data_IF_071226645380
#
_entry.id   IF_071226645380
#
_cell.length_a   1.000
_cell.length_b   1.000
_cell.length_c   1.000
_cell.angle_alpha   90.00
_cell.angle_beta   90.00
_cell.angle_gamma   90.00
#
_symmetry.space_group_name_H-M   'P 1'
#
loop_
_entity.id
_entity.type
_entity.pdbx_description
1 polymer ?
#
# COMPACT_ATOMS: atom_id res chain seq x y z
N UNK A 1 -22.87 2.24 -36.27
CA UNK A 1 -22.99 1.65 -34.90
C UNK A 1 -24.34 2.51 -34.64
N UNK A 2 -25.51 1.75 -34.53
CA UNK A 2 -26.94 2.55 -34.31
C UNK A 2 -27.05 2.72 -32.18
N UNK A 3 -26.56 3.57 -31.55
CA UNK A 3 -26.99 3.53 -30.08
C UNK A 3 -28.60 3.10 -30.24
N UNK A 4 -29.11 1.88 -29.17
CA UNK A 4 -29.44 1.57 -29.52
C UNK A 4 -30.61 2.06 -27.71
N UNK A 5 -29.83 2.28 -27.00
CA UNK A 5 -30.43 3.11 -25.88
C UNK A 5 -29.94 4.25 -25.61
N UNK A 6 -30.16 5.95 -25.72
CA UNK A 6 -29.71 6.50 -25.75
C UNK A 6 -29.98 7.28 -24.10
N UNK A 7 -28.69 7.18 -23.57
CA UNK A 7 -28.58 7.61 -21.79
C UNK A 7 -28.27 8.88 -21.85
N UNK A 8 -29.31 9.78 -20.69
CA UNK A 8 -28.67 10.93 -20.56
C UNK A 8 -27.99 11.29 -19.50
N UNK A 9 -26.27 11.53 -20.28
CA UNK A 9 -25.16 11.12 -19.41
C UNK A 9 -25.36 12.48 -18.92
N UNK A 10 -26.01 13.77 -18.93
CA UNK A 10 -25.75 14.97 -18.54
C UNK A 10 -26.84 14.94 -17.25
N UNK A 11 -27.76 14.04 -17.05
CA UNK A 11 -28.63 13.73 -16.09
C UNK A 11 -27.91 12.70 -15.04
N UNK A 12 -27.22 11.65 -15.27
CA UNK A 12 -26.68 11.34 -14.70
C UNK A 12 -24.78 11.91 -14.01
N UNK A 13 -24.59 12.55 -14.95
CA UNK A 13 -23.21 13.93 -14.02
C UNK A 13 -23.95 14.60 -13.11
N UNK A 14 -24.82 14.96 -13.35
CA UNK A 14 -25.79 15.92 -12.61
C UNK A 14 -26.26 15.63 -11.03
N UNK A 15 -26.45 13.85 -11.07
CA UNK A 15 -26.60 13.31 -10.25
C UNK A 15 -25.99 12.79 -9.11
N UNK A 16 -24.39 12.03 -10.05
CA UNK A 16 -23.62 12.08 -9.27
C UNK A 16 -22.86 13.13 -8.74
N UNK A 17 -22.96 14.35 -8.83
CA UNK A 17 -22.15 15.41 -8.51
C UNK A 17 -22.99 15.74 -7.06
N UNK A 18 -24.54 15.55 -7.21
CA UNK A 18 -25.01 15.70 -6.30
C UNK A 18 -24.72 14.72 -5.00
N UNK A 19 -24.75 13.97 -5.54
CA UNK A 19 -23.81 12.75 -4.19
C UNK A 19 -22.69 13.22 -3.55
N UNK A 20 -21.70 13.63 -4.42
CA UNK A 20 -20.31 13.90 -3.93
C UNK A 20 -20.75 15.16 -3.05
N UNK A 21 -21.29 16.18 -3.16
CA UNK A 21 -21.76 17.38 -2.99
C UNK A 21 -22.68 17.42 -1.85
N UNK A 22 -23.35 16.11 -1.48
CA UNK A 22 -24.19 15.92 -0.47
C UNK A 22 -25.31 16.61 -0.26
N UNK A 23 -25.44 17.31 -1.57
CA UNK A 23 -27.19 17.55 -2.57
C UNK A 23 -27.59 16.66 -3.30
N UNK A 24 -28.32 15.48 -3.08
CA UNK A 24 -29.21 14.88 -3.82
C UNK A 24 -30.36 15.16 -4.66
N UNK A 25 -30.01 14.96 -5.72
CA UNK A 25 -30.91 15.48 -7.02
C UNK A 25 -31.61 14.26 -7.62
N UNK A 26 -32.84 14.43 -8.34
CA UNK A 26 -33.61 13.57 -8.82
C UNK A 26 -32.47 12.61 -9.75
N UNK A 27 -32.85 11.19 -9.13
CA UNK A 27 -32.18 9.77 -10.23
C UNK A 27 -32.50 9.67 -11.52
N UNK A 28 -31.53 9.70 -12.21
CA UNK A 28 -31.92 8.75 -13.93
C UNK A 28 -33.10 7.89 -13.93
N UNK A 29 -33.92 7.69 -14.32
CA UNK A 29 -34.93 6.30 -14.59
C UNK A 29 -34.19 5.39 -15.38
N UNK A 30 -33.55 5.84 -16.43
CA UNK A 30 -33.11 5.31 -17.61
C UNK A 30 -32.35 3.89 -17.14
N UNK A 31 -32.78 2.55 -17.07
CA UNK A 31 -33.12 1.31 -16.84
C UNK A 31 -31.10 0.60 -16.60
N UNK A 32 -30.91 0.94 -17.57
CA UNK A 32 -29.37 0.49 -17.67
C UNK A 32 -28.77 1.36 -16.46
N UNK A 33 -28.92 2.99 -16.70
CA UNK A 33 -28.50 3.12 -15.66
C UNK A 33 -28.57 2.94 -14.29
N UNK A 34 -29.64 2.61 -13.58
CA UNK A 34 -30.26 1.91 -12.61
C UNK A 34 -29.63 0.80 -12.30
N UNK A 35 -29.71 -0.48 -13.23
CA UNK A 35 -28.50 -1.70 -13.11
C UNK A 35 -27.13 -1.40 -12.70
N UNK A 36 -26.83 -0.69 -14.04
CA UNK A 36 -25.00 -0.05 -13.36
C UNK A 36 -24.67 0.15 -12.12
N UNK A 37 -25.48 1.08 -11.73
CA UNK A 37 -25.19 2.01 -10.43
C UNK A 37 -25.41 1.03 -9.33
N UNK A 38 -26.80 0.33 -8.83
CA UNK A 38 -26.43 -0.85 -8.18
C UNK A 38 -25.71 -1.81 -8.24
N UNK A 39 -25.16 -2.02 -9.37
CA UNK A 39 -23.94 -2.94 -9.42
C UNK A 39 -22.26 -2.52 -8.95
N UNK A 40 -22.62 -1.33 -9.13
CA UNK A 40 -21.32 -0.33 -9.04
C UNK A 40 -21.40 -0.19 -7.31
N UNK A 41 -22.91 -0.05 -6.61
CA UNK A 41 -22.86 -0.17 -5.13
C UNK A 41 -22.67 -1.67 -4.31
N UNK A 42 -23.20 -2.37 -4.87
CA UNK A 42 -22.81 -3.51 -4.42
C UNK A 42 -21.35 -3.77 -4.57
N UNK A 43 -20.82 -3.58 -5.49
CA UNK A 43 -19.31 -4.00 -5.85
C UNK A 43 -18.35 -2.85 -4.87
N UNK A 44 -18.84 -1.72 -4.77
CA UNK A 44 -18.23 -0.84 -3.24
C UNK A 44 -18.18 -1.44 -1.89
N UNK A 45 -19.45 -2.27 -1.44
CA UNK A 45 -19.74 -2.97 -0.49
C UNK A 45 -18.91 -3.99 -0.21
N UNK A 46 -18.88 -4.89 -1.68
CA UNK A 46 -17.64 -6.02 -1.39
C UNK A 46 -16.57 -5.69 -1.61
N UNK A 47 -16.08 -4.96 -1.89
CA UNK A 47 -14.39 -4.43 -2.17
C UNK A 47 -13.92 -4.35 -0.82
N UNK A 48 -14.08 -4.30 0.06
CA UNK A 48 -12.81 -4.25 1.52
C UNK A 48 -13.27 -5.71 1.49
N UNK A 49 -13.89 -6.61 1.41
CA UNK A 49 -14.01 -8.24 1.06
C UNK A 49 -13.12 -9.21 0.02
N UNK A 50 -13.16 -8.33 -0.84
CA UNK A 50 -12.66 -8.97 -1.72
C UNK A 50 -11.00 -8.86 -2.00
N UNK A 51 -10.52 -9.68 -3.17
CA UNK A 51 -9.09 -9.74 -3.88
C UNK A 51 -9.06 -7.98 -4.30
N UNK A 52 -10.15 -6.92 -4.48
CA UNK A 52 -9.79 -5.88 -4.80
C UNK A 52 -9.16 -5.05 -4.40
N UNK A 53 -9.31 -5.43 -2.88
CA UNK A 53 -8.52 -4.45 -2.40
C UNK A 53 -6.82 -4.87 -2.05
N UNK A 54 -6.29 -5.78 -2.71
CA UNK A 54 -4.83 -5.90 -2.96
C UNK A 54 -4.52 -4.75 -3.81
N UNK A 55 -4.74 -3.95 -4.86
CA UNK A 55 -4.48 -2.77 -5.62
C UNK A 55 -3.80 -1.51 -4.57
N UNK A 56 -4.53 -1.17 -4.08
CA UNK A 56 -4.06 -0.17 -2.99
C UNK A 56 -2.62 -0.17 -1.92
N UNK A 57 -2.88 -2.01 -1.72
CA UNK A 57 -1.23 -2.25 -0.78
C UNK A 57 0.22 -2.39 -1.57
N UNK A 58 -0.36 -2.06 -2.74
CA UNK A 58 1.30 -1.96 -3.51
C UNK A 58 1.77 -0.25 -3.10
N UNK A 59 1.00 0.36 -3.04
CA UNK A 59 1.52 1.84 -2.23
C UNK A 59 2.50 1.66 -1.03
N UNK A 60 1.79 0.87 -0.09
CA UNK A 60 2.00 0.61 1.41
C UNK A 60 3.10 -0.37 1.05
N UNK A 61 3.59 -1.42 0.35
CA UNK A 61 4.53 -2.15 0.89
C UNK A 61 5.59 -1.71 1.50
N UNK A 62 6.35 -2.16 2.77
CA UNK A 62 7.40 -1.52 3.17
C UNK A 62 8.49 -1.72 2.69
N UNK A 63 8.72 -2.64 1.44
CA UNK A 63 9.92 -2.52 0.85
C UNK A 63 10.16 -1.10 -0.37
N UNK A 64 9.16 -0.71 -0.55
CA UNK A 64 9.13 0.50 -1.50
C UNK A 64 9.76 2.17 -0.37
N UNK A 65 9.64 2.02 0.37
CA UNK A 65 9.60 2.74 1.61
C UNK A 65 10.69 2.83 2.71
N UNK A 66 11.27 1.54 2.49
CA UNK A 66 12.68 0.94 3.17
C UNK A 66 13.82 1.77 3.03
N UNK A 67 14.60 3.09 3.25
CA UNK A 67 15.83 3.17 2.89
C UNK A 67 16.40 1.98 2.62
N UNK A 68 17.67 2.15 2.20
CA UNK A 68 18.34 0.88 1.65
C UNK A 68 19.96 1.21 2.43
N UNK A 69 19.79 1.26 3.38
CA UNK A 69 20.81 1.18 4.90
C UNK A 69 21.44 0.24 5.19
N UNK A 70 21.08 -1.23 5.00
CA UNK A 70 21.55 -2.06 5.66
C UNK A 70 23.29 -2.38 5.35
N UNK A 71 23.78 -1.53 5.01
CA UNK A 71 25.03 -1.67 4.95
C UNK A 71 25.56 -0.25 5.98
N UNK A 72 25.14 0.48 6.33
CA UNK A 72 24.89 1.57 7.13
C UNK A 72 24.81 1.20 8.48
N UNK A 73 23.88 0.11 8.79
CA UNK A 73 23.34 -0.18 9.60
C UNK A 73 22.76 -1.27 9.52
N UNK A 74 23.81 -2.21 10.11
CA UNK A 74 23.67 -3.72 10.15
C UNK A 74 22.94 -4.12 11.62
N UNK A 75 21.92 -4.97 11.10
CA UNK A 75 20.99 -5.27 12.15
C UNK A 75 21.68 -6.44 12.73
N UNK A 76 22.17 -6.38 14.36
CA UNK A 76 22.87 -6.74 15.54
C UNK A 76 21.54 -7.93 16.02
N UNK A 77 21.23 -8.81 15.71
CA UNK A 77 20.97 -9.75 16.75
C UNK A 77 20.84 -9.88 18.02
N UNK A 78 20.14 -9.91 18.93
CA UNK A 78 20.15 -9.68 20.27
C UNK A 78 20.42 -11.23 20.94
N UNK A 79 19.87 -12.03 20.18
CA UNK A 79 20.07 -13.55 20.20
C UNK A 79 21.23 -14.26 19.86
N UNK A 80 22.25 -13.49 19.17
CA UNK A 80 23.76 -13.82 19.12
C UNK A 80 24.12 -13.84 20.43
N UNK A 81 25.08 -15.07 20.66
CA UNK A 81 25.78 -15.31 21.85
C UNK A 81 27.15 -14.60 21.68
N UNK A 82 28.07 -13.79 22.44
CA UNK A 82 29.00 -12.78 22.42
C UNK A 82 30.03 -13.34 21.14
N UNK A 83 30.17 -13.04 20.52
CA UNK A 83 30.88 -13.31 19.38
C UNK A 83 32.17 -12.71 20.06
N UNK A 84 33.08 -14.14 20.63
CA UNK A 84 34.81 -13.60 20.71
C UNK A 84 35.30 -13.56 19.10
N UNK A 85 35.19 -12.64 18.78
CA UNK A 85 35.90 -12.26 17.43
C UNK A 85 37.56 -12.81 18.01
N UNK A 86 37.80 -12.64 18.67
CA UNK A 86 39.49 -13.46 18.75
C UNK A 86 39.47 -15.21 18.46
N UNK A 87 39.15 -15.92 18.54
CA UNK A 87 39.08 -17.15 17.99
C UNK A 87 38.74 -17.79 16.40
N UNK A 88 37.73 -16.88 15.74
CA UNK A 88 37.30 -17.52 14.29
C UNK A 88 38.27 -16.39 13.39
N UNK A 89 38.65 -15.23 13.56
CA UNK A 89 39.33 -14.58 13.17
C UNK A 89 41.37 -15.07 12.66
N UNK A 90 41.73 -15.69 13.74
CA UNK A 90 43.08 -16.41 13.70
C UNK A 90 43.20 -17.21 12.28
N UNK A 91 42.27 -18.20 12.36
CA UNK A 91 41.96 -19.23 11.08
C UNK A 91 41.82 -18.53 9.36
N UNK A 92 41.38 -17.15 9.70
CA UNK A 92 41.16 -17.17 8.17
C UNK A 92 41.75 -15.26 7.74
N UNK A 93 42.98 -15.00 8.64
CA UNK A 93 43.98 -13.81 8.42
C UNK A 93 43.10 -12.69 8.32
N UNK A 94 41.68 -12.34 8.42
CA UNK A 94 41.35 -10.93 8.13
C UNK A 94 41.28 -10.10 9.61
N UNK A 95 42.00 -9.38 9.41
CA UNK A 95 41.48 -8.26 9.81
C UNK A 95 40.25 -7.53 9.84
N UNK A 96 39.70 -7.86 10.83
CA UNK A 96 38.26 -6.95 11.10
C UNK A 96 38.72 -5.81 11.77
N UNK A 97 38.21 -4.53 11.70
CA UNK A 97 38.31 -3.46 12.66
C UNK A 97 37.14 -3.50 13.84
N UNK A 98 38.11 -3.07 14.68
CA UNK A 98 36.71 -3.02 15.97
C UNK A 98 35.63 -2.57 15.67
N UNK A 99 34.56 -3.30 15.82
CA UNK A 99 33.31 -2.61 15.71
C UNK A 99 33.28 -1.62 16.56
N UNK A 100 33.21 -0.33 16.86
CA UNK A 100 32.98 1.09 17.86
C UNK A 100 31.51 1.00 18.78
N UNK A 101 32.26 0.39 19.84
CA UNK A 101 31.16 0.64 21.00
C UNK A 101 30.40 1.53 20.77
N UNK A 102 28.78 0.79 20.72
CA UNK A 102 27.73 1.47 20.60
C UNK A 102 27.50 2.70 21.83
N UNK A 103 28.11 2.41 23.01
CA UNK A 103 28.09 3.20 24.41
C UNK A 103 29.01 4.14 24.39
N UNK A 104 30.10 4.27 23.68
CA UNK A 104 31.33 5.11 23.60
C UNK A 104 30.77 6.72 22.69
N UNK A 105 29.62 6.39 21.85
CA UNK A 105 29.26 7.84 21.06
C UNK A 105 28.20 8.24 22.20
N UNK A 106 27.59 7.69 23.01
CA UNK A 106 26.75 8.33 23.68
C UNK A 106 27.22 8.84 25.47
N UNK A 107 28.50 9.57 25.04
CA UNK A 107 28.98 10.30 26.46
C UNK A 107 29.77 12.02 25.34
#
# INVERSE_FOLDING_TARGET
MKYVAPVDVVAAKAFLLGLITLNPTTVPAHPLFLIHFSLVLILVVYFPFGKLLHAPGVFFSPTRNQADDGRRRLYVNPWDPPRDFGLRNADFGIKQSPIPNPKSEME
#
